data_IF_709423629209
#
_entry.id   IF_709423629209
#
_cell.length_a   1.000
_cell.length_b   1.000
_cell.length_c   1.000
_cell.angle_alpha   90.00
_cell.angle_beta   90.00
_cell.angle_gamma   90.00
#
_symmetry.space_group_name_H-M   'P 1'
#
loop_
_entity.id
_entity.type
_entity.pdbx_description
1 polymer ?
#
# COMPACT_ATOMS: atom_id res chain seq x y z
N UNK A 1 41.63 -1.81 -24.20
CA UNK A 1 40.74 -1.94 -23.16
C UNK A 1 39.28 -2.79 -23.74
N UNK A 2 39.60 -4.37 -23.34
CA UNK A 2 38.28 -4.88 -23.57
C UNK A 2 36.90 -4.79 -22.10
N UNK A 3 35.72 -4.50 -23.04
CA UNK A 3 34.94 -4.33 -21.88
C UNK A 3 34.61 -5.85 -22.12
N UNK A 4 35.13 -6.57 -21.16
CA UNK A 4 33.71 -7.85 -20.63
C UNK A 4 32.57 -7.33 -20.50
N UNK A 5 31.72 -7.28 -21.52
CA UNK A 5 29.92 -7.91 -21.10
C UNK A 5 30.27 -8.62 -20.08
N UNK A 6 29.00 -8.65 -19.15
CA UNK A 6 28.79 -9.84 -18.16
C UNK A 6 27.66 -11.02 -19.31
N UNK A 7 27.61 -11.80 -18.52
CA UNK A 7 27.44 -12.97 -19.29
C UNK A 7 25.74 -12.70 -19.59
N UNK A 8 25.03 -12.68 -20.75
CA UNK A 8 23.78 -12.59 -20.97
C UNK A 8 22.93 -12.86 -19.80
N UNK A 9 23.25 -13.94 -19.32
CA UNK A 9 22.34 -15.16 -18.12
C UNK A 9 22.54 -14.57 -16.41
N UNK A 10 23.22 -13.51 -16.76
CA UNK A 10 23.23 -12.68 -15.08
C UNK A 10 22.14 -11.35 -15.05
N UNK A 11 22.28 -10.77 -16.30
CA UNK A 11 21.56 -9.37 -16.19
C UNK A 11 20.22 -9.57 -15.99
N UNK A 12 19.50 -10.66 -16.42
CA UNK A 12 18.32 -10.42 -16.30
C UNK A 12 17.90 -11.06 -14.76
N UNK A 13 18.45 -11.93 -14.15
CA UNK A 13 18.41 -12.03 -12.40
C UNK A 13 18.71 -11.15 -11.35
N UNK A 14 19.90 -10.01 -12.21
CA UNK A 14 20.25 -8.87 -11.31
C UNK A 14 19.29 -7.95 -11.75
N UNK A 15 18.39 -7.82 -12.72
CA UNK A 15 16.79 -6.77 -12.49
C UNK A 15 16.15 -7.35 -12.08
N UNK A 16 15.48 -8.83 -11.85
CA UNK A 16 14.67 -9.29 -10.94
C UNK A 16 15.23 -9.05 -9.73
N UNK A 17 16.05 -8.95 -9.41
CA UNK A 17 16.71 -8.48 -7.88
C UNK A 17 16.24 -6.92 -7.31
N UNK A 18 16.72 -6.00 -8.31
CA UNK A 18 16.89 -4.78 -8.04
C UNK A 18 15.00 -4.90 -8.07
N UNK A 19 14.38 -5.28 -8.98
CA UNK A 19 12.57 -4.81 -8.86
C UNK A 19 12.03 -5.86 -7.27
N UNK A 20 12.65 -7.07 -7.01
CA UNK A 20 12.49 -7.88 -5.74
C UNK A 20 12.75 -6.94 -4.52
N UNK A 21 13.92 -5.61 -4.32
CA UNK A 21 14.69 -5.43 -3.12
C UNK A 21 12.95 -3.94 -2.99
N UNK A 22 13.04 -3.25 -4.65
CA UNK A 22 11.53 -2.06 -4.16
C UNK A 22 10.64 -2.80 -4.46
N UNK A 23 10.42 -3.95 -3.96
CA UNK A 23 9.08 -4.51 -4.38
C UNK A 23 9.07 -4.35 -2.66
N UNK A 24 9.71 -4.61 -1.98
CA UNK A 24 10.05 -5.17 -0.42
C UNK A 24 10.01 -4.28 0.27
N UNK A 25 10.79 -3.24 0.04
CA UNK A 25 10.86 -1.78 0.19
C UNK A 25 9.54 -0.81 0.52
N UNK A 26 8.87 -1.10 -0.83
CA UNK A 26 7.23 -0.49 -1.32
C UNK A 26 6.74 -0.91 0.11
N UNK A 27 6.84 -2.28 0.57
CA UNK A 27 5.49 -3.01 1.28
C UNK A 27 6.00 -2.62 2.70
N UNK A 28 7.20 -2.65 3.29
CA UNK A 28 7.75 -1.95 4.46
C UNK A 28 7.57 -0.25 4.91
N UNK A 29 7.96 -0.18 3.44
CA UNK A 29 7.81 1.32 4.01
C UNK A 29 6.87 1.67 4.13
N UNK A 30 5.22 1.32 4.36
CA UNK A 30 3.91 1.52 4.56
C UNK A 30 3.66 0.52 5.45
N UNK A 31 4.32 -0.37 5.73
CA UNK A 31 4.21 -1.71 7.04
C UNK A 31 3.32 -0.80 8.04
N UNK A 32 3.86 -0.49 9.28
CA UNK A 32 3.26 -0.01 10.10
C UNK A 32 1.86 0.64 10.35
N UNK A 33 2.15 1.66 9.18
CA UNK A 33 0.41 2.35 9.05
C UNK A 33 -0.61 1.26 8.24
N UNK A 34 -0.42 0.30 7.60
CA UNK A 34 -1.05 -0.55 7.60
C UNK A 34 -1.82 -1.71 8.60
N UNK A 35 -0.78 -2.16 9.40
CA UNK A 35 -1.30 -2.83 10.64
C UNK A 35 -2.29 -1.39 11.64
N UNK A 36 -1.68 -0.52 11.66
CA UNK A 36 -2.70 0.25 12.49
C UNK A 36 -3.95 0.31 12.05
N UNK A 37 -3.69 1.05 10.61
CA UNK A 37 -5.44 0.90 9.62
C UNK A 37 -5.90 -0.19 10.35
N UNK A 38 -5.29 -1.89 10.31
CA UNK A 38 -6.03 -2.36 10.19
C UNK A 38 -6.60 -2.77 11.70
N UNK A 39 -6.27 -2.09 12.71
CA UNK A 39 -6.53 -2.83 14.25
C UNK A 39 -7.75 -1.55 14.27
N UNK A 40 -7.54 -0.62 13.83
CA UNK A 40 -8.73 0.80 14.05
C UNK A 40 -7.39 1.25 15.51
N UNK A 41 -6.28 1.14 15.22
CA UNK A 41 -5.30 1.33 16.17
C UNK A 41 -4.61 3.18 16.24
N UNK A 42 -5.28 4.34 16.61
CA UNK A 42 -5.22 5.19 16.39
C UNK A 42 -6.25 6.09 17.47
N UNK A 43 -6.16 7.74 17.56
CA UNK A 43 -7.41 8.78 17.88
C UNK A 43 -8.81 8.13 17.45
N UNK A 44 -9.49 7.93 17.85
CA UNK A 44 -11.05 8.25 17.91
C UNK A 44 -11.47 9.38 17.85
N UNK A 45 -12.57 9.94 16.77
CA UNK A 45 -12.66 10.54 16.68
C UNK A 45 -14.50 10.69 15.87
N UNK A 46 -14.90 11.77 15.65
CA UNK A 46 -16.26 11.47 14.65
C UNK A 46 -15.71 12.16 13.27
N UNK A 47 -16.17 11.47 12.42
CA UNK A 47 -16.07 11.87 10.46
C UNK A 47 -17.68 12.49 10.48
N UNK A 48 -17.72 13.27 9.62
CA UNK A 48 -19.12 13.65 8.90
C UNK A 48 -19.12 14.31 7.56
N UNK A 49 -19.67 13.51 6.98
CA UNK A 49 -19.49 13.21 5.66
C UNK A 49 -19.89 14.89 4.84
N UNK A 50 -19.03 15.29 4.19
CA UNK A 50 -19.49 16.78 3.56
C UNK A 50 -19.65 16.55 2.03
N UNK A 51 -19.34 15.99 1.38
CA UNK A 51 -19.15 15.79 -0.25
C UNK A 51 -18.63 14.38 -0.76
N UNK A 52 -18.69 13.70 -2.08
CA UNK A 52 -18.48 12.97 -3.01
C UNK A 52 -17.13 13.31 -4.18
N UNK A 53 -16.16 13.04 -4.16
CA UNK A 53 -15.57 13.13 -5.36
C UNK A 53 -15.29 11.88 -6.14
N UNK A 54 -15.23 11.99 -7.37
CA UNK A 54 -15.44 10.70 -8.36
C UNK A 54 -14.54 11.28 -9.58
N UNK A 55 -14.18 10.12 -9.68
CA UNK A 55 -12.71 9.93 -10.99
C UNK A 55 -13.49 8.73 -11.85
N UNK A 56 -13.62 9.27 -13.24
CA UNK A 56 -13.85 8.65 -14.23
C UNK A 56 -12.82 7.83 -14.83
N UNK A 57 -13.02 6.08 -14.68
CA UNK A 57 -11.78 6.16 -15.38
C UNK A 57 -12.31 5.13 -16.58
N UNK A 58 -11.44 4.55 -17.78
CA UNK A 58 -12.78 3.39 -18.63
C UNK A 58 -13.15 2.18 -18.05
N UNK A 59 -14.22 2.13 -17.84
CA UNK A 59 -14.77 1.02 -17.92
C UNK A 59 -15.21 1.02 -15.95
N UNK A 60 -14.92 2.06 -15.36
CA UNK A 60 -15.71 2.17 -13.80
C UNK A 60 -15.48 3.36 -13.42
N UNK A 61 -16.13 4.23 -12.74
CA UNK A 61 -16.23 5.14 -11.53
C UNK A 61 -15.51 4.64 -10.32
N UNK A 62 -14.72 5.60 -9.92
CA UNK A 62 -14.11 5.70 -8.22
C UNK A 62 -14.53 6.96 -7.67
N UNK A 63 -14.98 6.52 -6.38
CA UNK A 63 -15.40 7.95 -5.68
C UNK A 63 -15.45 7.76 -4.53
N UNK A 64 -14.98 8.39 -3.95
CA UNK A 64 -13.90 8.85 -2.09
C UNK A 64 -15.02 9.92 -1.85
N UNK A 65 -15.31 9.32 -0.26
CA UNK A 65 -16.23 10.33 0.32
C UNK A 65 -15.36 11.06 1.48
N UNK A 66 -15.40 12.35 1.06
CA UNK A 66 -14.76 13.81 2.09
C UNK A 66 -15.77 13.85 3.24
N UNK A 67 -14.91 14.63 3.89
CA UNK A 67 -15.70 15.30 4.94
C UNK A 67 -14.31 16.03 6.31
N UNK A 68 -14.97 16.02 7.38
CA UNK A 68 -14.65 16.68 8.62
C UNK A 68 -14.22 15.56 9.45
N UNK A 69 -12.94 15.52 10.07
CA UNK A 69 -12.82 14.50 11.75
C UNK A 69 -12.78 15.59 12.37
N UNK A 70 -13.67 15.19 13.68
CA UNK A 70 -13.11 15.80 14.78
C UNK A 70 -12.68 14.83 15.99
N UNK A 71 -11.49 14.95 16.79
CA UNK A 71 -10.59 14.05 17.56
C UNK A 71 -11.58 13.94 18.76
N UNK A 72 -11.90 13.26 19.46
CA UNK A 72 -12.81 12.95 20.73
C UNK A 72 -11.98 13.50 22.02
N UNK A 73 -10.63 13.44 21.92
CA UNK A 73 -9.97 13.78 22.88
C UNK A 73 -9.31 15.42 22.97
N UNK A 74 -10.25 15.76 22.03
CA UNK A 74 -9.42 17.47 21.81
C UNK A 74 -8.16 17.43 20.72
N UNK A 75 -8.68 18.54 20.32
CA UNK A 75 -7.21 18.23 18.74
C UNK A 75 -7.57 18.95 17.89
N UNK A 76 -6.98 19.24 16.74
CA UNK A 76 -6.98 19.87 15.76
C UNK A 76 -8.40 19.03 14.71
N UNK A 77 -9.07 20.33 14.14
CA UNK A 77 -10.14 19.90 13.65
C UNK A 77 -9.35 19.36 12.17
N UNK A 78 -9.69 17.86 11.69
CA UNK A 78 -9.28 17.68 10.08
C UNK A 78 -10.22 18.18 9.07
N UNK A 79 -9.99 19.25 7.97
CA UNK A 79 -10.73 18.86 7.26
C UNK A 79 -10.63 18.25 6.02
N UNK A 80 -11.66 18.20 5.28
CA UNK A 80 -10.79 17.90 3.74
C UNK A 80 -10.34 16.68 3.87
N UNK A 81 -10.58 15.40 4.87
CA UNK A 81 -10.11 14.13 4.96
C UNK A 81 -11.85 12.99 4.27
N UNK A 82 -10.75 12.07 3.80
CA UNK A 82 -11.87 11.25 3.28
C UNK A 82 -11.75 9.82 4.33
N UNK A 83 -13.05 8.91 4.40
CA UNK A 83 -13.22 7.66 4.87
C UNK A 83 -13.07 6.94 4.00
N UNK A 84 -12.10 6.01 4.79
CA UNK A 84 -11.37 4.57 4.04
C UNK A 84 -12.53 3.60 4.31
N UNK A 85 -13.20 3.12 2.63
CA UNK A 85 -13.77 1.74 2.70
C UNK A 85 -15.08 2.76 2.24
N UNK A 86 -15.46 3.86 2.49
CA UNK A 86 -17.13 4.39 1.70
C UNK A 86 -16.34 4.80 -0.35
N UNK A 87 -18.01 5.09 -0.52
CA UNK A 87 -18.04 5.59 -1.60
C UNK A 87 -19.69 5.98 -2.03
N UNK A 88 -19.62 6.23 -3.37
CA UNK A 88 -20.78 7.02 -3.94
C UNK A 88 -21.90 6.80 -2.91
N UNK A 89 -22.32 5.37 -2.75
CA UNK A 89 -23.29 4.47 -2.07
C UNK A 89 -23.56 4.76 -1.10
N UNK A 90 -22.11 4.56 0.00
CA UNK A 90 -22.00 4.74 1.14
C UNK A 90 -21.86 5.73 1.76
N UNK A 91 -21.70 6.73 1.01
CA UNK A 91 -21.36 7.92 1.90
C UNK A 91 -23.15 8.91 1.98
N UNK A 92 -23.47 8.91 3.07
CA UNK A 92 -24.72 9.73 3.30
C UNK A 92 -24.01 11.27 3.54
N UNK A 93 -24.34 12.31 2.73
CA UNK A 93 -23.88 13.77 3.33
C UNK A 93 -24.35 14.22 4.72
N UNK A 94 -24.06 14.68 5.35
CA UNK A 94 -24.17 15.08 6.74
C UNK A 94 -24.16 13.66 7.77
N UNK A 95 -24.25 12.41 7.60
CA UNK A 95 -24.31 11.13 8.88
C UNK A 95 -22.82 11.73 9.14
N UNK A 96 -22.51 11.76 10.47
CA UNK A 96 -21.83 11.32 11.21
C UNK A 96 -21.45 9.93 11.68
N UNK A 97 -19.95 9.44 11.53
CA UNK A 97 -19.88 8.15 11.95
C UNK A 97 -18.56 8.33 12.79
N UNK A 98 -18.63 6.85 13.57
CA UNK A 98 -17.26 7.23 14.10
C UNK A 98 -15.98 6.50 13.64
N UNK A 99 -15.57 7.64 13.80
CA UNK A 99 -14.05 7.30 12.97
C UNK A 99 -12.42 7.06 13.92
N UNK A 100 -11.12 7.08 13.13
CA UNK A 100 -9.86 6.78 13.96
C UNK A 100 -8.91 7.11 12.58
N UNK A 101 -8.01 7.92 13.77
CA UNK A 101 -7.22 8.91 13.06
C UNK A 101 -5.43 8.09 13.29
N UNK A 102 -5.03 7.31 12.54
CA UNK A 102 -3.81 6.93 12.77
C UNK A 102 -2.70 7.18 12.12
N UNK A 103 -2.90 8.74 12.04
CA UNK A 103 -2.02 10.13 11.59
C UNK A 103 -1.57 9.61 10.23
N UNK A 104 -2.80 9.14 9.23
CA UNK A 104 -2.32 9.40 7.80
C UNK A 104 -2.63 10.65 7.75
N UNK A 105 -2.63 10.88 6.27
CA UNK A 105 -2.18 12.86 5.90
C UNK A 105 -3.74 12.81 5.83
N UNK A 106 -4.03 12.58 4.95
CA UNK A 106 -5.82 12.64 4.12
C UNK A 106 -6.65 11.72 4.13
N UNK A 107 -6.66 11.19 5.18
CA UNK A 107 -8.44 10.09 5.77
C UNK A 107 -7.97 9.62 7.24
N UNK A 108 -9.00 9.32 7.66
CA UNK A 108 -9.42 8.14 8.76
C UNK A 108 -10.00 7.06 8.37
N UNK A 109 -10.28 6.38 9.28
CA UNK A 109 -10.34 5.31 9.23
C UNK A 109 -11.65 4.08 9.71
N UNK A 110 -12.45 3.49 9.68
CA UNK A 110 -13.40 3.43 10.30
C UNK A 110 -13.34 2.63 11.72
N UNK A 111 -14.40 2.01 12.92
CA UNK A 111 -13.86 1.41 13.72
C UNK A 111 -13.72 -0.05 13.68
N UNK A 112 -14.04 -0.42 12.54
CA UNK A 112 -14.15 -1.83 11.83
C UNK A 112 -12.20 -2.01 11.06
N UNK A 113 -11.89 -1.18 11.02
CA UNK A 113 -10.13 -0.99 10.62
C UNK A 113 -10.39 -1.19 9.13
N UNK A 114 -8.74 -1.77 8.60
CA UNK A 114 -9.02 -2.06 7.13
C UNK A 114 -8.20 -3.32 6.99
N UNK A 115 -8.65 -3.65 5.31
CA UNK A 115 -7.96 -4.98 4.57
C UNK A 115 -6.50 -4.12 3.86
N UNK A 116 -6.20 -3.05 4.09
CA UNK A 116 -4.60 -2.79 3.03
C UNK A 116 -3.70 -3.42 3.54
N UNK A 117 -3.71 -3.91 4.61
CA UNK A 117 -2.13 -5.30 4.61
C UNK A 117 -2.59 -6.39 3.78
N UNK A 118 -3.32 -6.70 3.63
CA UNK A 118 -3.26 -7.57 2.45
C UNK A 118 -2.16 -7.35 1.33
N UNK A 119 -2.93 -6.39 0.80
CA UNK A 119 -2.22 -6.07 -0.28
C UNK A 119 -0.76 -5.94 -0.02
N UNK A 120 -0.18 -5.32 1.29
CA UNK A 120 1.26 -5.08 1.75
C UNK A 120 1.49 -6.55 1.78
N UNK A 121 1.40 -7.16 2.41
CA UNK A 121 1.93 -8.80 2.42
C UNK A 121 1.80 -9.57 1.26
N UNK A 122 0.87 -9.10 0.48
CA UNK A 122 0.94 -10.10 -1.16
C UNK A 122 1.77 -9.23 -1.94
N UNK A 123 2.18 -7.77 -1.97
CA UNK A 123 3.35 -7.66 -2.52
C UNK A 123 4.67 -8.05 -1.80
N UNK A 124 5.22 -7.86 -0.60
CA UNK A 124 6.16 -8.05 -0.15
C UNK A 124 6.48 -9.99 -0.12
N UNK A 125 5.55 -10.44 -0.06
CA UNK A 125 5.29 -12.02 -0.73
C UNK A 125 5.88 -11.63 -1.95
N UNK A 126 5.33 -11.37 -2.96
CA UNK A 126 6.04 -11.53 -4.21
C UNK A 126 7.34 -11.23 -4.92
N UNK A 127 7.47 -10.04 -3.46
CA UNK A 127 9.08 -9.68 -3.42
C UNK A 127 10.46 -10.64 -3.43
N UNK A 128 9.98 -11.23 -2.08
CA UNK A 128 10.59 -12.03 -1.53
C UNK A 128 10.54 -13.48 -2.28
N UNK A 129 9.83 -14.11 -3.06
CA UNK A 129 9.76 -15.09 -3.48
C UNK A 129 10.22 -14.90 -5.15
N UNK A 130 10.35 -13.35 -5.75
CA UNK A 130 10.83 -13.12 -7.15
C UNK A 130 12.76 -12.98 -6.71
N UNK A 131 12.72 -12.69 -4.99
CA UNK A 131 14.39 -11.96 -4.50
C UNK A 131 14.84 -13.44 -4.55
N UNK A 132 14.26 -14.74 -3.69
CA UNK A 132 15.03 -15.63 -4.05
C UNK A 132 15.05 -16.76 -5.04
N UNK A 133 14.08 -16.67 -6.17
CA UNK A 133 14.40 -17.27 -7.95
C UNK A 133 15.88 -16.51 -8.23
N UNK A 134 15.51 -14.97 -7.97
CA UNK A 134 16.61 -14.26 -8.85
C UNK A 134 17.88 -14.54 -8.17
N UNK A 135 18.30 -15.01 -6.85
CA UNK A 135 19.33 -15.20 -6.34
C UNK A 135 19.84 -16.92 -6.65
N UNK A 136 18.64 -17.42 -6.76
CA UNK A 136 18.76 -19.22 -7.18
C UNK A 136 19.44 -19.10 -8.39
N UNK A 137 18.62 -18.54 -9.36
CA UNK A 137 19.00 -18.23 -10.66
C UNK A 137 20.09 -17.51 -11.35
N UNK A 138 21.02 -16.39 -10.83
CA UNK A 138 22.04 -15.89 -10.66
C UNK A 138 23.21 -17.04 -10.39
N UNK A 139 22.99 -18.51 -9.48
CA UNK A 139 23.87 -18.82 -8.37
C UNK A 139 24.25 -19.77 -9.77
N UNK A 140 23.39 -20.19 -10.20
CA UNK A 140 23.02 -21.33 -11.75
C UNK A 140 23.90 -21.07 -12.33
N UNK A 141 23.54 -19.84 -13.06
CA UNK A 141 24.00 -19.18 -14.06
C UNK A 141 26.01 -18.97 -13.91
N UNK A 142 26.52 -19.02 -12.55
CA UNK A 142 27.97 -18.96 -12.27
C UNK A 142 28.24 -20.51 -12.15
N UNK A 143 27.77 -21.28 -12.41
CA UNK A 143 28.29 -22.87 -12.01
C UNK A 143 29.21 -23.63 -13.39
N UNK A 144 30.53 -23.75 -13.49
CA UNK A 144 31.02 -23.96 -14.53
C UNK A 144 30.42 -25.49 -15.29
N UNK A 145 29.76 -25.00 -16.65
CA UNK A 145 29.46 -26.42 -17.17
C UNK A 145 30.41 -27.38 -17.46
N UNK A 146 30.41 -28.49 -16.51
CA UNK A 146 31.24 -29.79 -16.93
C UNK A 146 30.81 -30.24 -18.62
N UNK A 147 31.58 -29.83 -19.23
CA UNK A 147 31.57 -30.87 -20.62
C UNK A 147 32.40 -32.32 -20.62
N UNK A 148 31.74 -33.23 -20.44
CA UNK A 148 32.59 -34.56 -20.54
C UNK A 148 32.31 -35.09 -22.49
#
# INVERSE_FOLDING_TARGET
MSRTAPPRGRAFPAVALVLAVLLVWAAVSGLDRSLRAARADGAPGSFTASHVDCVQHPGHESCTCYGVFEPDGGGPVHEQVYLYGRDRQTCEIGQVTAAVDIGSANRVYGPEGSNEWILTLGLAGVGLGLGAWAVLAWRAAGRPRKVD
#
